data_IF_311800672152
#
_entry.id   IF_311800672152
#
_cell.length_a   1.000
_cell.length_b   1.000
_cell.length_c   1.000
_cell.angle_alpha   90.00
_cell.angle_beta   90.00
_cell.angle_gamma   90.00
#
_symmetry.space_group_name_H-M   'P 1'
#
loop_
_entity.id
_entity.type
_entity.pdbx_description
1 polymer ?
#
# COMPACT_ATOMS: atom_id res chain seq x y z
N UNK A 1 -14.45 -2.27 11.25
CA UNK A 1 -15.38 -3.29 12.30
C UNK A 1 -15.13 -4.36 13.07
N UNK A 2 -14.24 -5.25 13.00
CA UNK A 2 -13.95 -6.17 13.47
C UNK A 2 -13.70 -5.90 14.98
N UNK A 3 -12.48 -4.96 14.99
CA UNK A 3 -11.85 -4.38 16.42
C UNK A 3 -12.85 -3.92 17.37
N UNK A 4 -13.88 -2.88 16.79
CA UNK A 4 -15.03 -2.44 17.44
C UNK A 4 -15.81 -3.54 17.84
N UNK A 5 -16.18 -4.50 16.92
CA UNK A 5 -16.89 -5.68 17.81
C UNK A 5 -16.24 -6.44 18.96
N UNK A 6 -15.06 -6.98 18.55
CA UNK A 6 -14.45 -7.43 19.67
C UNK A 6 -14.11 -6.92 21.06
N UNK A 7 -13.72 -5.05 21.00
CA UNK A 7 -13.95 -4.24 21.95
C UNK A 7 -15.67 -4.95 22.55
N UNK A 8 -16.46 -4.55 21.47
CA UNK A 8 -18.25 -4.71 22.85
C UNK A 8 -17.95 -6.00 22.97
N UNK A 9 -17.45 -7.16 22.62
CA UNK A 9 -17.87 -8.53 22.80
C UNK A 9 -17.21 -8.88 24.24
N UNK A 10 -15.55 -7.87 24.64
CA UNK A 10 -15.03 -8.39 25.91
C UNK A 10 -16.20 -8.44 27.03
N UNK A 11 -16.05 -9.50 27.67
CA UNK A 11 -16.81 -9.51 29.02
C UNK A 11 -15.70 -9.19 30.20
N UNK A 12 -14.85 -9.18 29.94
CA UNK A 12 -13.72 -8.73 30.96
C UNK A 12 -13.15 -7.37 30.61
N UNK A 13 -13.17 -5.90 31.38
CA UNK A 13 -12.59 -4.73 31.31
C UNK A 13 -10.92 -5.20 31.87
N UNK A 14 -10.32 -4.99 30.90
CA UNK A 14 -8.56 -4.87 31.52
C UNK A 14 -8.73 -3.28 32.04
N UNK A 15 -8.41 -3.39 33.16
CA UNK A 15 -8.00 -1.53 34.26
C UNK A 15 -7.71 -0.52 32.72
N UNK A 16 -7.03 -1.04 31.44
CA UNK A 16 -6.78 -0.21 30.66
C UNK A 16 -7.08 -0.91 29.08
N UNK A 17 -7.74 -0.35 28.37
CA UNK A 17 -8.22 -0.92 26.88
C UNK A 17 -7.06 0.44 26.32
N UNK A 18 -6.95 -0.40 25.07
CA UNK A 18 -5.77 0.78 24.36
C UNK A 18 -6.83 0.89 23.12
N UNK A 19 -6.85 1.82 22.54
CA UNK A 19 -7.45 2.12 21.61
C UNK A 19 -6.58 2.07 20.65
N UNK A 20 -6.81 0.83 19.50
CA UNK A 20 -6.45 0.04 18.23
C UNK A 20 -6.66 1.11 17.13
N UNK A 21 -7.72 1.94 17.12
CA UNK A 21 -7.98 2.40 16.28
C UNK A 21 -6.77 2.96 15.23
N UNK A 22 -6.23 3.85 15.66
CA UNK A 22 -4.71 4.08 14.90
C UNK A 22 -3.99 3.04 14.62
N UNK A 23 -3.30 2.16 14.95
CA UNK A 23 -2.61 1.19 14.78
C UNK A 23 -3.48 -0.10 13.64
N UNK A 24 -4.77 0.62 13.28
CA UNK A 24 -5.79 -1.05 12.47
C UNK A 24 -5.58 0.16 10.94
N UNK A 25 -5.57 1.83 11.54
CA UNK A 25 -5.65 2.73 10.25
C UNK A 25 -4.17 2.70 9.12
N UNK A 26 -3.04 2.46 10.14
CA UNK A 26 -1.58 2.48 9.80
C UNK A 26 -1.52 1.15 9.06
N UNK A 27 -1.78 -0.04 9.40
CA UNK A 27 -1.94 -1.28 9.20
C UNK A 27 -2.58 -1.16 7.40
N UNK A 28 -4.00 -1.10 7.49
CA UNK A 28 -4.84 -1.06 6.46
C UNK A 28 -4.14 -0.11 5.46
N UNK A 29 -3.29 0.99 5.53
CA UNK A 29 -2.93 1.92 4.96
C UNK A 29 -1.44 1.30 4.49
N UNK A 30 -1.04 0.74 4.84
CA UNK A 30 0.92 -0.16 5.09
C UNK A 30 0.18 -0.71 3.50
N UNK A 31 -0.83 -2.22 4.13
CA UNK A 31 -1.38 -3.48 3.35
C UNK A 31 -1.32 -2.95 1.91
N UNK A 32 -2.12 -2.30 1.93
CA UNK A 32 -2.53 -1.30 0.55
C UNK A 32 -1.80 -0.85 -0.50
N UNK A 33 -1.25 0.17 0.15
CA UNK A 33 -0.05 0.68 -0.56
C UNK A 33 0.90 -0.62 -0.66
N UNK A 34 1.52 -1.42 -0.25
CA UNK A 34 2.25 -2.68 -0.15
C UNK A 34 1.68 -3.55 -1.26
N UNK A 35 0.52 -3.81 -1.49
CA UNK A 35 0.00 -4.53 -2.57
C UNK A 35 -0.25 -4.25 -3.55
N UNK A 36 -0.40 -2.80 -4.40
CA UNK A 36 -0.33 -1.70 -5.35
C UNK A 36 0.87 -1.57 -5.62
N UNK A 37 2.11 -1.63 -4.73
CA UNK A 37 3.69 -1.22 -5.08
C UNK A 37 4.24 -2.79 -5.46
N UNK A 38 3.81 -4.20 -4.94
CA UNK A 38 4.05 -4.97 -5.54
C UNK A 38 3.23 -5.62 -6.92
N UNK A 39 2.22 -5.21 -6.64
CA UNK A 39 1.65 -5.52 -8.70
C UNK A 39 2.24 -4.74 -9.26
N UNK A 40 3.17 -3.37 -9.28
CA UNK A 40 4.27 -2.91 -10.50
C UNK A 40 5.40 -3.34 -10.71
N UNK A 41 5.53 -4.23 -9.34
CA UNK A 41 7.60 -4.32 -9.08
C UNK A 41 7.75 -5.53 -9.45
N UNK A 42 6.42 -6.74 -8.58
CA UNK A 42 7.28 -8.06 -8.73
C UNK A 42 6.79 -8.83 -9.58
N UNK A 43 7.94 -9.33 -10.55
CA UNK A 43 8.60 -10.66 -11.27
C UNK A 43 7.59 -11.75 -10.88
N UNK A 44 7.65 -12.18 -9.77
CA UNK A 44 6.94 -12.99 -9.50
C UNK A 44 5.72 -12.81 -8.92
N UNK A 45 4.72 -11.71 -9.10
CA UNK A 45 3.63 -11.68 -9.04
C UNK A 45 3.11 -11.81 -10.31
N UNK A 46 3.76 -11.57 -11.24
CA UNK A 46 3.60 -11.80 -12.82
C UNK A 46 2.69 -13.28 -13.23
N UNK A 47 3.73 -14.18 -12.17
CA UNK A 47 3.28 -15.62 -12.74
C UNK A 47 1.84 -15.93 -11.78
N UNK A 48 1.60 -15.47 -11.02
CA UNK A 48 0.49 -15.57 -10.20
C UNK A 48 -0.65 -14.75 -10.41
N UNK A 49 -0.81 -13.78 -11.04
CA UNK A 49 -2.07 -12.41 -10.61
C UNK A 49 -1.40 -11.94 -12.22
N UNK A 50 -0.85 -11.93 -13.04
CA UNK A 50 -1.25 -11.31 -14.36
C UNK A 50 -0.09 -9.92 -13.95
N UNK A 51 0.34 -9.70 -15.34
CA UNK A 51 1.47 -8.63 -15.34
C UNK A 51 0.86 -7.69 -14.85
N UNK A 52 1.09 -6.38 -13.89
CA UNK A 52 0.24 -5.23 -13.38
C UNK A 52 -1.03 -4.72 -13.93
N UNK A 53 -1.67 -6.04 -13.22
CA UNK A 53 -3.22 -6.50 -13.76
C UNK A 53 -4.36 -4.81 -13.27
N UNK A 54 -3.42 -4.24 -11.64
CA UNK A 54 -4.13 -3.24 -11.35
C UNK A 54 -4.05 -1.76 -12.54
N UNK A 55 -3.27 -1.72 -13.16
CA UNK A 55 -3.45 -1.05 -14.66
C UNK A 55 -4.72 -1.28 -15.12
N UNK A 56 -4.89 -2.68 -15.45
CA UNK A 56 -6.19 -3.02 -16.24
C UNK A 56 -7.48 -2.22 -15.57
N UNK A 57 -7.25 -2.72 -14.29
CA UNK A 57 -8.77 -2.80 -13.65
C UNK A 57 -9.17 -1.42 -13.41
N UNK A 58 -7.92 0.19 -13.00
CA UNK A 58 -8.45 0.80 -12.88
C UNK A 58 -7.16 1.84 -11.87
N UNK A 59 -6.44 1.10 -11.56
CA UNK A 59 -6.37 1.65 -9.93
C UNK A 59 -5.06 2.57 -9.97
N UNK A 60 -5.61 3.70 -9.25
CA UNK A 60 -5.18 4.93 -8.82
C UNK A 60 -3.97 4.57 -7.70
N UNK A 61 -3.31 3.53 -7.85
CA UNK A 61 -1.93 3.32 -6.92
C UNK A 61 -1.32 4.99 -6.55
N UNK A 62 -0.58 4.67 -5.67
CA UNK A 62 0.23 5.65 -4.50
C UNK A 62 1.25 5.94 -6.00
N UNK A 63 2.03 5.62 -7.02
CA UNK A 63 2.95 5.29 -7.79
C UNK A 63 2.39 6.38 -8.87
N UNK A 64 1.00 6.01 -9.19
CA UNK A 64 0.78 6.27 -10.46
C UNK A 64 -0.11 7.69 -9.92
N UNK A 65 -0.63 7.97 -8.86
CA UNK A 65 -0.89 9.61 -8.65
C UNK A 65 0.61 10.13 -8.56
N UNK A 66 1.61 9.72 -7.79
CA UNK A 66 2.76 10.43 -7.52
C UNK A 66 3.13 10.76 -9.24
N UNK A 67 3.36 9.46 -10.20
CA UNK A 67 3.40 9.86 -11.27
C UNK A 67 3.07 11.01 -12.27
N UNK A 68 1.69 11.18 -12.21
CA UNK A 68 0.69 12.30 -12.41
C UNK A 68 0.96 13.73 -11.97
N UNK A 69 1.51 13.67 -10.78
CA UNK A 69 1.97 15.36 -10.24
C UNK A 69 3.49 15.76 -10.12
N UNK A 70 4.69 14.51 -11.00
CA UNK A 70 5.79 14.30 -11.11
C UNK A 70 6.44 14.32 -11.79
N UNK A 71 5.85 13.99 -13.26
CA UNK A 71 6.25 13.34 -14.71
C UNK A 71 6.18 15.37 -15.47
N UNK A 72 7.39 15.07 -16.02
CA UNK A 72 7.30 15.63 -17.67
C UNK A 72 5.70 16.25 -18.29
N UNK A 73 5.53 17.18 -18.74
CA UNK A 73 3.97 17.75 -19.44
C UNK A 73 3.96 16.65 -20.53
N UNK A 74 5.25 16.36 -21.17
CA UNK A 74 4.94 15.20 -22.53
C UNK A 74 4.39 13.63 -21.74
N UNK A 75 5.41 13.50 -20.43
CA UNK A 75 5.12 12.06 -20.15
C UNK A 75 3.47 12.04 -19.28
N UNK A 76 2.83 13.27 -18.97
CA UNK A 76 1.89 13.78 -18.13
C UNK A 76 0.49 13.21 -19.34
N UNK A 77 0.92 13.69 -20.34
CA UNK A 77 -0.27 13.69 -21.46
C UNK A 77 -0.16 12.35 -21.81
N UNK A 78 1.14 11.51 -22.09
CA UNK A 78 1.18 10.32 -22.72
C UNK A 78 -0.07 9.21 -21.25
N UNK A 79 0.85 9.65 -19.94
CA UNK A 79 0.13 8.82 -18.88
C UNK A 79 -1.71 8.72 -18.95
N UNK A 80 -1.83 10.29 -19.06
CA UNK A 80 -3.37 10.17 -19.31
C UNK A 80 -4.32 9.80 -20.58
N UNK A 81 -3.69 10.02 -21.52
CA UNK A 81 -3.83 9.14 -22.93
C UNK A 81 -3.90 7.83 -22.59
N UNK A 82 -3.10 7.07 -22.23
CA UNK A 82 -2.76 5.41 -21.62
C UNK A 82 -4.22 5.56 -20.57
N UNK A 83 -4.21 5.83 -19.64
CA UNK A 83 -5.40 5.91 -19.01
C UNK A 83 -6.88 5.90 -19.55
N UNK A 84 -7.06 6.58 -20.47
CA UNK A 84 -7.98 7.37 -21.52
C UNK A 84 -8.68 6.09 -22.51
N UNK A 85 -7.45 5.95 -22.90
CA UNK A 85 -7.75 4.49 -24.02
C UNK A 85 -8.01 3.50 -23.11
N UNK A 86 -7.24 2.73 -22.17
CA UNK A 86 -7.50 1.95 -21.14
C UNK A 86 -9.23 2.03 -20.19
N UNK A 87 -9.93 2.96 -20.26
CA UNK A 87 -10.78 3.04 -19.97
C UNK A 87 -11.97 2.71 -20.88
N UNK A 88 -11.92 3.14 -22.14
CA UNK A 88 -12.81 2.83 -23.31
C UNK A 88 -12.29 0.86 -23.61
N UNK A 89 -11.35 0.58 -23.76
CA UNK A 89 -11.28 -0.62 -23.86
C UNK A 89 -11.01 -1.46 -22.82
N UNK A 90 -11.54 -1.40 -21.30
CA UNK A 90 -11.36 -2.29 -20.18
C UNK A 90 -10.01 -3.26 -19.63
N UNK A 91 -9.30 -2.49 -20.46
CA UNK A 91 -7.54 -3.19 -20.50
C UNK A 91 -6.28 -3.07 -21.14
N UNK A 92 -5.36 -3.10 -20.54
CA UNK A 92 -4.48 -2.30 -21.15
C UNK A 92 -3.44 -3.10 -21.58
N UNK A 93 -2.78 -2.76 -22.98
CA UNK A 93 -1.63 -3.50 -23.53
C UNK A 93 -0.38 -3.88 -23.09
N UNK A 94 -0.12 -4.95 -23.02
CA UNK A 94 1.53 -5.36 -22.57
C UNK A 94 2.50 -3.65 -22.69
N UNK A 95 2.65 -3.36 -24.05
CA UNK A 95 3.37 -2.36 -24.40
C UNK A 95 3.13 -0.82 -23.79
N UNK A 96 1.24 -0.74 -23.19
CA UNK A 96 0.86 0.56 -22.58
C UNK A 96 1.32 0.39 -21.03
N UNK A 97 1.61 -0.86 -20.39
CA UNK A 97 2.03 -1.54 -19.30
C UNK A 97 3.29 -1.16 -18.99
N UNK A 98 4.18 -1.98 -20.03
CA UNK A 98 5.61 -1.55 -19.93
C UNK A 98 5.79 0.29 -19.97
N UNK A 99 5.15 0.92 -20.98
CA UNK A 99 5.19 2.65 -20.88
C UNK A 99 5.02 2.64 -19.33
N UNK A 100 4.16 2.76 -19.17
CA UNK A 100 3.32 3.73 -17.65
C UNK A 100 4.75 3.38 -16.58
N UNK A 101 5.19 1.60 -16.28
CA UNK A 101 5.99 1.61 -15.70
C UNK A 101 7.31 2.76 -16.06
N UNK A 102 7.81 2.71 -16.93
CA UNK A 102 9.17 3.57 -17.16
C UNK A 102 8.79 4.76 -17.23
N UNK A 103 7.50 5.06 -17.31
CA UNK A 103 7.29 7.05 -16.93
C UNK A 103 7.32 7.08 -15.19
N UNK A 104 6.57 5.82 -14.51
CA UNK A 104 6.58 6.05 -13.03
C UNK A 104 8.05 5.69 -12.30
N UNK A 105 8.46 4.90 -13.32
CA UNK A 105 10.16 4.93 -12.77
C UNK A 105 11.29 6.03 -13.04
N UNK A 106 11.03 6.82 -14.29
CA UNK A 106 11.84 8.00 -14.54
C UNK A 106 11.28 9.13 -13.71
N UNK A 107 10.14 8.98 -13.06
CA UNK A 107 9.21 10.31 -11.66
C UNK A 107 9.95 9.93 -10.66
N UNK A 108 10.66 8.76 -10.54
CA UNK A 108 10.91 7.78 -9.43
C UNK A 108 9.43 8.34 -8.21
N UNK A 109 8.50 7.23 -8.93
CA UNK A 109 7.33 7.38 -8.29
C UNK A 109 7.62 6.01 -7.41
N UNK A 110 8.30 5.00 -7.78
CA UNK A 110 8.36 3.89 -7.23
C UNK A 110 9.72 4.02 -5.68
N UNK A 111 10.23 4.72 -6.06
CA UNK A 111 10.77 4.97 -4.80
C UNK A 111 10.40 5.81 -3.94
N UNK A 112 9.55 6.77 -4.62
CA UNK A 112 8.65 7.70 -3.42
C UNK A 112 7.73 6.46 -2.73
N UNK A 113 6.90 5.33 -3.13
CA UNK A 113 6.30 4.53 -2.57
C UNK A 113 6.79 3.78 -1.68
N UNK A 114 7.91 3.09 -2.17
CA UNK A 114 9.02 2.62 -0.90
C UNK A 114 9.11 3.26 0.25
N UNK A 115 9.63 4.77 0.51
CA UNK A 115 9.87 5.88 0.91
C UNK A 115 8.98 5.86 2.31
N UNK A 116 7.25 5.92 1.58
CA UNK A 116 6.40 5.92 2.25
C UNK A 116 5.88 5.02 3.05
N UNK A 117 6.22 3.85 2.48
CA UNK A 117 5.85 2.57 3.64
C UNK A 117 6.92 2.40 4.15
N UNK A 118 8.08 2.92 4.23
CA UNK A 118 9.20 3.04 5.46
C UNK A 118 8.90 3.79 6.54
N UNK A 119 8.14 5.06 6.04
CA UNK A 119 7.67 6.04 6.76
C UNK A 119 6.39 5.03 7.73
N UNK A 120 5.45 5.08 6.81
CA UNK A 120 3.97 4.28 7.74
C UNK A 120 4.65 2.96 8.47
N UNK A 121 5.98 1.87 8.38
CA UNK A 121 6.31 1.32 8.83
C UNK A 121 6.77 1.52 10.36
N UNK A 122 7.42 2.53 10.26
CA UNK A 122 8.31 2.91 11.67
C UNK A 122 7.25 3.47 12.55
N UNK A 123 5.98 4.31 11.80
CA UNK A 123 4.93 4.64 12.44
C UNK A 123 4.07 3.47 13.33
N UNK A 124 3.98 2.28 12.92
CA UNK A 124 3.25 0.99 13.41
C UNK A 124 3.95 0.72 14.22
N UNK A 125 5.70 0.45 13.69
CA UNK A 125 6.11 0.20 15.04
C UNK A 125 6.30 0.70 16.63
N UNK A 126 6.16 2.17 16.21
CA UNK A 126 5.97 3.06 17.61
C UNK A 126 4.77 3.33 17.82
N UNK A 127 3.43 2.85 17.05
CA UNK A 127 2.48 2.35 17.90
C UNK A 127 2.12 1.70 18.59
N UNK A 128 2.65 0.22 18.24
CA UNK A 128 2.98 -1.15 18.79
C UNK A 128 3.91 -0.68 20.18
N UNK A 129 5.01 -0.70 20.08
CA UNK A 129 5.46 -0.18 21.12
C UNK A 129 4.94 0.59 22.19
N UNK A 130 4.05 1.71 21.59
CA UNK A 130 2.98 2.87 23.04
C UNK A 130 1.95 1.80 23.36
N UNK A 131 1.40 1.13 22.47
CA UNK A 131 0.42 -0.07 22.91
C UNK A 131 0.89 -0.87 23.63
N UNK A 132 2.37 -1.55 23.72
CA UNK A 132 2.47 -2.49 24.71
C UNK A 132 2.90 -1.66 25.98
N UNK A 133 3.51 -0.53 26.37
CA UNK A 133 3.21 -0.03 27.21
C UNK A 133 2.57 0.43 28.14
N UNK A 134 1.43 0.87 27.39
CA UNK A 134 0.04 0.89 28.12
C UNK A 134 0.06 0.06 28.83
N UNK A 135 -0.37 -1.41 28.28
CA UNK A 135 -0.75 -2.49 28.17
C UNK A 135 0.11 -3.25 29.33
N UNK A 136 1.35 -3.06 29.23
CA UNK A 136 2.51 -3.91 30.45
C UNK A 136 2.57 -5.32 29.25
N UNK A 137 2.23 -5.68 27.99
CA UNK A 137 2.16 -7.13 27.31
C UNK A 137 2.57 -6.81 26.13
N UNK A 138 3.46 -7.74 26.02
CA UNK A 138 4.51 -7.89 24.94
C UNK A 138 3.78 -8.77 23.29
N UNK A 139 3.70 -8.02 22.07
CA UNK A 139 2.57 -9.05 21.28
C UNK A 139 3.92 -9.64 20.22
N UNK A 140 4.46 -10.24 20.55
CA UNK A 140 5.70 -11.07 19.88
C UNK A 140 5.33 -11.51 18.01
N UNK A 141 4.15 -12.35 18.33
CA UNK A 141 3.84 -12.48 16.61
C UNK A 141 3.49 -11.68 16.01
N UNK A 142 2.72 -10.54 16.46
CA UNK A 142 2.54 -9.09 15.78
C UNK A 142 3.73 -8.69 15.06
N UNK A 143 4.91 -8.61 15.99
CA UNK A 143 6.65 -8.07 15.95
C UNK A 143 6.87 -8.95 14.56
N UNK A 144 6.61 -10.45 14.82
CA UNK A 144 6.76 -11.20 13.78
C UNK A 144 6.31 -11.07 12.36
N UNK A 145 5.24 -11.01 12.15
CA UNK A 145 4.20 -10.61 11.19
C UNK A 145 4.89 -9.48 10.54
N UNK A 146 5.04 -8.20 11.12
CA UNK A 146 5.31 -6.84 10.69
C UNK A 146 6.91 -6.79 10.32
N UNK A 147 7.97 -7.90 11.16
CA UNK A 147 9.03 -8.50 10.12
C UNK A 147 8.97 -8.35 9.49
N UNK A 148 8.17 -9.68 8.66
CA UNK A 148 7.97 -10.50 7.44
C UNK A 148 7.91 -9.40 5.99
N UNK A 149 7.08 -8.55 6.63
CA UNK A 149 6.27 -7.73 5.46
C UNK A 149 6.71 -6.42 5.30
N UNK A 150 8.06 -6.44 5.89
CA UNK A 150 9.13 -5.03 5.47
C UNK A 150 9.47 -4.64 4.31
N UNK A 151 9.58 -3.94 3.31
CA UNK A 151 10.19 -3.89 1.95
C UNK A 151 11.63 -2.82 2.23
#
# INVERSE_FOLDING_TARGET
MLVRLMAAKTQTTPPITPDLNHLIILLGRYFQIRDDYMNLTSGEYTDQKGFCDDLDEGKFSLALIHGLENTTEKENSILRHILAQRHIANSMSLSQKHLVLDILKAAGSLDYTVTALRKIGQEIDLEVDSIEELTGIENKPLRALLSMLKV
#
